data_IF_828601730496
#
_entry.id   IF_828601730496
#
_cell.length_a   1.000
_cell.length_b   1.000
_cell.length_c   1.000
_cell.angle_alpha   90.00
_cell.angle_beta   90.00
_cell.angle_gamma   90.00
#
_symmetry.space_group_name_H-M   'P 1'
#
loop_
_entity.id
_entity.type
_entity.pdbx_description
1 polymer ?
#
# COMPACT_ATOMS: atom_id res chain seq x y z
N UNK A 1 1.14 -18.75 7.00
CA UNK A 1 0.61 -17.68 7.38
C UNK A 1 -0.92 -18.05 7.82
N UNK A 2 -1.37 -17.38 8.75
CA UNK A 2 -2.80 -17.44 8.60
C UNK A 2 -3.64 -16.91 7.42
N UNK A 3 -4.89 -16.69 7.12
CA UNK A 3 -4.89 -16.27 5.45
C UNK A 3 -5.55 -14.39 6.84
N UNK A 4 -5.59 -13.27 6.05
CA UNK A 4 -6.17 -12.37 6.64
C UNK A 4 -7.55 -12.11 5.73
N UNK A 5 -8.45 -12.00 6.61
CA UNK A 5 -9.91 -11.54 5.66
C UNK A 5 -10.09 -10.34 6.15
N UNK A 6 -10.68 -9.14 5.06
CA UNK A 6 -10.67 -8.28 5.23
C UNK A 6 -12.52 -7.78 4.62
N UNK A 7 -13.47 -7.59 5.63
CA UNK A 7 -15.13 -7.43 4.76
C UNK A 7 -15.79 -5.91 5.44
N UNK A 8 -16.28 -5.35 4.77
CA UNK A 8 -17.01 -4.43 4.94
C UNK A 8 -18.48 -4.42 4.40
N UNK A 9 -19.44 -3.83 5.13
CA UNK A 9 -20.78 -3.41 4.81
C UNK A 9 -20.77 -1.85 4.29
N UNK A 10 -21.30 -1.65 3.14
CA UNK A 10 -21.33 -0.42 2.42
C UNK A 10 -23.09 -0.07 3.09
N UNK A 11 -23.29 0.55 3.65
CA UNK A 11 -24.79 0.56 3.59
C UNK A 11 -24.80 2.67 3.54
N UNK A 12 -25.82 2.63 2.09
CA UNK A 12 -25.83 4.20 2.05
C UNK A 12 -27.62 4.62 2.41
N UNK A 13 -27.25 5.72 3.50
CA UNK A 13 -28.33 6.33 3.99
C UNK A 13 -28.77 7.55 3.86
N UNK A 14 -29.37 8.47 4.21
CA UNK A 14 -30.44 9.47 3.38
C UNK A 14 -29.38 10.63 3.73
N UNK A 15 -28.53 10.71 4.90
CA UNK A 15 -27.51 11.73 5.04
C UNK A 15 -26.54 11.37 5.45
N UNK A 16 -25.74 9.96 4.95
CA UNK A 16 -24.43 9.30 5.59
C UNK A 16 -24.06 8.27 4.98
N UNK A 17 -23.12 7.88 4.77
CA UNK A 17 -22.67 6.57 4.35
C UNK A 17 -22.07 6.16 5.05
N UNK A 18 -22.03 4.40 6.05
CA UNK A 18 -21.87 3.79 6.50
C UNK A 18 -20.80 2.63 6.14
N UNK A 19 -19.54 2.82 6.33
CA UNK A 19 -18.84 1.37 6.30
C UNK A 19 -18.50 0.91 7.34
N UNK A 20 -18.87 -0.15 7.84
CA UNK A 20 -18.95 -1.61 8.46
C UNK A 20 -17.99 -1.95 8.19
N UNK A 21 -17.06 -2.57 9.04
CA UNK A 21 -15.49 -3.64 9.32
C UNK A 21 -15.87 -5.11 10.18
N UNK A 22 -17.36 -5.29 10.33
CA UNK A 22 -17.60 -6.68 10.92
C UNK A 22 -17.13 -7.61 10.11
N UNK A 23 -16.60 -8.67 11.07
CA UNK A 23 -16.23 -9.94 10.34
C UNK A 23 -15.18 -10.00 9.72
N UNK A 24 -13.97 -8.59 9.88
CA UNK A 24 -12.34 -8.69 9.71
C UNK A 24 -11.63 -9.55 10.46
N UNK A 25 -10.99 -9.71 9.84
CA UNK A 25 -9.76 -10.83 11.06
C UNK A 25 -9.42 -10.02 12.45
N UNK A 26 -9.08 -10.60 13.33
CA UNK A 26 -8.56 -10.15 14.30
C UNK A 26 -6.81 -9.45 14.37
N UNK A 27 -6.18 -8.97 15.29
CA UNK A 27 -4.90 -8.73 15.18
C UNK A 27 -4.06 -9.70 15.22
N UNK A 28 -3.07 -9.42 14.19
CA UNK A 28 -1.55 -10.56 14.01
C UNK A 28 -0.54 -9.82 14.70
N UNK A 29 -0.08 -11.28 14.94
CA UNK A 29 1.14 -10.82 16.00
C UNK A 29 2.31 -9.93 15.35
N UNK A 30 2.50 -9.80 14.11
CA UNK A 30 2.82 -9.28 12.82
C UNK A 30 2.84 -7.65 13.10
N UNK A 31 3.51 -6.69 12.34
CA UNK A 31 3.46 -5.68 12.62
C UNK A 31 2.58 -4.80 11.32
N UNK A 32 1.67 -5.48 11.10
CA UNK A 32 0.52 -5.15 9.67
C UNK A 32 -0.55 -5.12 10.26
N UNK A 33 -1.02 -4.58 11.63
CA UNK A 33 -2.01 -4.11 12.33
C UNK A 33 -2.75 -2.63 11.74
N UNK A 34 -3.65 -2.08 11.47
CA UNK A 34 -3.85 -0.86 11.21
C UNK A 34 -4.65 0.04 12.13
N UNK A 35 -4.18 1.42 12.49
CA UNK A 35 -5.11 2.08 13.67
C UNK A 35 -6.17 2.13 13.06
N UNK A 36 -7.52 2.62 13.61
CA UNK A 36 -9.11 2.76 13.05
C UNK A 36 -8.44 4.11 12.40
N UNK A 37 -7.85 5.27 12.31
CA UNK A 37 -7.61 6.21 11.96
C UNK A 37 -6.85 6.50 10.42
N UNK A 38 -6.53 5.08 10.45
CA UNK A 38 -5.68 4.70 9.25
C UNK A 38 -6.88 4.37 8.26
N UNK A 39 -7.18 3.26 8.83
CA UNK A 39 -8.67 2.66 7.82
C UNK A 39 -9.34 3.88 7.44
N UNK A 40 -10.18 4.70 8.66
CA UNK A 40 -10.66 5.92 8.77
C UNK A 40 -10.13 6.98 7.16
N UNK A 41 -9.12 7.30 7.32
CA UNK A 41 -8.24 7.97 5.83
C UNK A 41 -8.42 7.45 4.99
N UNK A 42 -8.22 5.83 4.43
CA UNK A 42 -7.99 5.38 3.32
C UNK A 42 -9.58 4.74 2.74
N UNK A 43 -10.73 4.52 3.96
CA UNK A 43 -12.39 4.47 3.78
C UNK A 43 -12.51 5.47 3.11
N UNK A 44 -12.75 6.64 4.08
CA UNK A 44 -13.01 7.47 3.19
C UNK A 44 -12.07 8.41 1.92
N UNK A 45 -10.93 8.11 1.60
CA UNK A 45 -10.38 8.30 0.31
C UNK A 45 -11.33 8.04 -1.05
N UNK A 46 -11.29 6.19 -0.43
CA UNK A 46 -12.11 5.55 -1.68
C UNK A 46 -13.75 6.38 -1.49
N UNK A 47 -14.13 6.57 -0.79
CA UNK A 47 -15.50 6.81 -1.04
C UNK A 47 -15.36 8.00 -1.46
N UNK A 48 -14.54 9.24 -1.44
CA UNK A 48 -14.30 10.55 -2.18
C UNK A 48 -13.97 10.65 -3.30
N UNK A 49 -13.51 9.89 -4.03
CA UNK A 49 -12.98 9.55 -5.48
C UNK A 49 -14.03 8.63 -6.21
N UNK A 50 -15.00 7.97 -4.98
CA UNK A 50 -16.01 7.44 -6.11
C UNK A 50 -16.86 7.99 -6.44
N UNK A 51 -17.31 8.71 -5.41
CA UNK A 51 -19.09 9.83 -5.21
C UNK A 51 -18.92 11.21 -5.38
N UNK A 52 -17.73 11.97 -4.79
CA UNK A 52 -17.44 13.13 -4.42
C UNK A 52 -15.93 13.81 -5.10
N UNK A 53 -15.23 13.54 -6.42
CA UNK A 53 -14.51 13.23 -6.74
C UNK A 53 -13.48 15.08 -6.98
N UNK A 54 -14.77 16.16 -7.07
CA UNK A 54 -14.49 17.37 -7.27
C UNK A 54 -14.72 17.88 -6.06
N UNK A 55 -15.27 18.00 -5.14
CA UNK A 55 -15.17 18.76 -4.19
C UNK A 55 -14.42 18.73 -3.29
N UNK A 56 -13.34 19.39 -3.18
CA UNK A 56 -12.34 19.74 -2.32
C UNK A 56 -11.98 18.81 -0.89
N UNK A 57 -11.71 18.19 -0.16
CA UNK A 57 -11.56 17.53 1.18
C UNK A 57 -11.00 18.41 2.22
N UNK A 58 -12.19 18.50 3.14
CA UNK A 58 -12.31 19.23 4.71
C UNK A 58 -13.28 18.44 5.66
N UNK A 59 -13.17 18.78 6.68
CA UNK A 59 -14.15 18.29 7.29
C UNK A 59 -15.68 18.07 7.38
N UNK A 60 -15.97 19.04 6.71
CA UNK A 60 -17.15 19.02 6.07
C UNK A 60 -18.19 18.20 5.08
N UNK A 61 -16.86 17.84 4.28
CA UNK A 61 -16.62 17.08 2.87
C UNK A 61 -16.64 15.57 3.46
N UNK A 62 -16.13 15.42 4.43
CA UNK A 62 -15.84 14.17 5.06
C UNK A 62 -16.75 13.52 6.09
N UNK A 63 -17.50 14.68 7.03
CA UNK A 63 -18.74 14.44 7.63
C UNK A 63 -19.83 13.59 7.28
N UNK A 64 -19.83 13.17 6.16
CA UNK A 64 -21.14 11.73 5.69
C UNK A 64 -20.56 10.48 5.86
N UNK A 65 -19.30 10.61 5.73
CA UNK A 65 -18.25 9.02 5.63
C UNK A 65 -18.11 8.57 7.37
N UNK A 66 -19.03 7.82 7.27
CA UNK A 66 -18.79 7.28 8.71
C UNK A 66 -18.33 5.78 8.77
N UNK A 67 -16.84 5.34 9.58
CA UNK A 67 -16.50 4.42 9.39
C UNK A 67 -16.20 3.59 10.87
N UNK A 68 -16.50 2.53 11.08
CA UNK A 68 -16.74 1.74 11.86
C UNK A 68 -16.00 0.32 12.04
N UNK A 69 -15.75 -0.17 12.71
CA UNK A 69 -14.62 -1.15 12.93
C UNK A 69 -14.30 -1.73 14.03
N UNK A 70 -14.39 -2.93 14.80
CA UNK A 70 -14.53 -4.20 15.93
C UNK A 70 -12.96 -3.27 16.27
N UNK A 71 -12.99 -3.36 17.40
CA UNK A 71 -11.80 -3.01 18.80
C UNK A 71 -11.26 -4.00 18.44
N UNK A 72 -9.63 -4.47 18.18
CA UNK A 72 -8.64 -5.81 18.16
C UNK A 72 -8.91 -6.11 16.74
N UNK A 73 -9.45 -5.61 15.48
CA UNK A 73 -9.43 -6.01 14.21
C UNK A 73 -8.25 -5.39 13.89
N UNK A 74 -8.19 -6.00 12.59
CA UNK A 74 -6.96 -6.12 11.76
C UNK A 74 -6.77 -4.46 11.17
N UNK A 75 -8.13 -4.00 11.28
CA UNK A 75 -8.33 -2.23 10.91
C UNK A 75 -8.82 -1.73 11.99
N UNK A 76 -8.40 -2.32 13.36
CA UNK A 76 -8.57 -1.02 14.18
C UNK A 76 -8.10 -1.90 15.57
N UNK A 77 -6.46 -1.50 15.59
CA UNK A 77 -5.51 -1.99 16.11
C UNK A 77 -5.23 -0.86 17.02
N UNK A 78 -5.61 -1.61 18.67
CA UNK A 78 -4.98 -0.32 19.79
C UNK A 78 -3.96 -0.56 20.43
N UNK A 79 -3.35 0.75 20.78
CA UNK A 79 -1.80 0.39 21.35
C UNK A 79 -2.31 -0.96 22.81
N UNK A 80 -1.20 -1.76 22.88
CA UNK A 80 0.60 -1.39 22.33
C UNK A 80 0.74 -2.59 20.84
N UNK A 81 -0.86 -2.45 20.08
CA UNK A 81 -0.56 -3.96 19.11
C UNK A 81 0.18 -3.29 17.77
N UNK A 82 1.51 -4.16 17.22
CA UNK A 82 2.38 -3.80 16.53
C UNK A 82 1.91 -3.53 15.24
N UNK A 83 2.17 -2.00 14.73
CA UNK A 83 1.67 -1.46 13.90
C UNK A 83 2.87 -1.00 13.19
N UNK A 84 4.42 -1.29 12.67
CA UNK A 84 5.14 -0.88 12.27
C UNK A 84 4.61 -0.80 10.59
N UNK A 85 4.89 -1.92 10.25
CA UNK A 85 4.03 -2.40 8.68
C UNK A 85 2.61 -2.02 7.82
N UNK A 86 1.44 -0.84 8.99
CA UNK A 86 0.33 -1.07 8.83
C UNK A 86 -0.16 -0.90 7.02
N UNK A 87 0.86 -0.34 6.50
CA UNK A 87 0.54 -0.24 4.52
C UNK A 87 0.18 -1.78 4.15
N UNK A 88 1.19 -2.21 4.49
CA UNK A 88 0.63 -3.90 4.19
C UNK A 88 -0.55 -4.40 4.02
N UNK A 89 -1.38 -3.99 5.14
CA UNK A 89 -3.05 -4.44 4.97
C UNK A 89 -4.01 -3.01 4.83
N UNK A 90 -3.35 -1.79 4.91
CA UNK A 90 -4.10 -0.54 4.93
C UNK A 90 -4.67 -0.05 3.44
N UNK A 91 -3.28 -0.38 2.46
CA UNK A 91 -3.64 -0.60 1.12
C UNK A 91 -4.90 -1.01 0.10
N UNK A 92 -5.10 -2.30 1.24
CA UNK A 92 -6.42 -3.15 0.45
C UNK A 92 -7.70 -2.44 0.81
N UNK A 93 -7.45 -1.55 2.15
CA UNK A 93 -8.92 -0.90 2.30
C UNK A 93 -9.80 -0.26 1.27
N UNK A 94 -8.90 1.06 0.24
CA UNK A 94 -9.72 1.17 -0.73
C UNK A 94 -10.49 0.17 -1.66
N UNK A 95 -9.65 -0.95 -1.70
CA UNK A 95 -9.92 -1.91 -3.05
C UNK A 95 -11.27 -2.66 -1.99
N UNK A 96 -11.17 -3.16 -1.10
CA UNK A 96 -12.00 -3.84 -0.19
C UNK A 96 -13.38 -2.83 -0.36
N UNK A 97 -13.31 -1.08 0.08
CA UNK A 97 -14.26 -0.97 -0.24
C UNK A 97 -14.94 -0.78 -1.82
N UNK A 98 -13.88 -0.50 -2.86
CA UNK A 98 -14.28 -0.68 -3.84
C UNK A 98 -15.38 -1.32 -4.66
N UNK A 99 -14.69 -2.83 -3.99
CA UNK A 99 -15.23 -3.97 -4.30
C UNK A 99 -16.83 -4.50 -3.73
N UNK A 100 -16.85 -3.77 -2.39
CA UNK A 100 -18.43 -3.47 -1.96
C UNK A 100 -19.46 -2.45 -2.97
N UNK A 101 -18.53 -1.71 -3.54
CA UNK A 101 -19.57 -0.33 -4.02
C UNK A 101 -19.51 -0.49 -5.67
N UNK A 102 -18.60 -1.68 -6.18
CA UNK A 102 -18.81 -2.01 -7.65
C UNK A 102 -20.46 -2.38 -8.01
N UNK A 103 -21.10 -3.44 -7.26
CA UNK A 103 -22.55 -3.97 -7.16
C UNK A 103 -23.60 -2.41 -7.28
N UNK A 104 -22.85 -1.53 -7.05
CA UNK A 104 -24.02 -0.17 -6.74
C UNK A 104 -23.42 1.03 -8.05
N UNK A 105 -22.34 0.98 -7.62
CA UNK A 105 -21.80 1.63 -8.98
C UNK A 105 -20.71 0.95 -10.28
N UNK A 106 -21.65 0.36 -11.26
CA UNK A 106 -20.93 -0.53 -12.19
C UNK A 106 -20.56 0.24 -13.30
N UNK A 107 -19.04 0.34 -13.54
CA UNK A 107 -18.40 0.68 -14.62
C UNK A 107 -17.85 2.38 -14.31
N UNK A 108 -17.80 2.43 -13.01
CA UNK A 108 -17.36 3.82 -12.23
C UNK A 108 -16.13 3.86 -11.05
N UNK A 109 -15.70 2.60 -11.07
CA UNK A 109 -14.72 2.37 -10.14
C UNK A 109 -13.71 1.72 -10.72
N UNK A 110 -12.71 1.76 -10.32
CA UNK A 110 -11.45 1.35 -10.83
C UNK A 110 -11.10 -0.50 -10.51
N UNK A 111 -10.75 -1.38 -11.47
CA UNK A 111 -10.11 -2.67 -10.76
C UNK A 111 -9.19 -2.21 -9.75
N UNK A 112 -9.52 -3.95 -9.08
CA UNK A 112 -8.13 -3.97 -8.11
C UNK A 112 -6.76 -3.75 -8.84
N UNK A 113 -6.01 -3.00 -8.05
CA UNK A 113 -4.54 -3.67 -8.66
C UNK A 113 -3.51 -4.18 -7.22
N UNK A 114 -2.40 -4.12 -7.75
CA UNK A 114 -1.17 -4.91 -7.03
C UNK A 114 -1.57 -4.76 -5.65
N UNK A 115 -2.19 -4.20 -4.91
CA UNK A 115 -2.18 -3.77 -3.81
C UNK A 115 -0.71 -3.59 -3.03
N UNK A 116 0.41 -3.43 -3.16
CA UNK A 116 1.19 -3.82 -3.00
C UNK A 116 2.18 -2.04 -2.70
N UNK A 117 2.70 -1.87 -2.00
CA UNK A 117 3.81 -0.81 -1.50
C UNK A 117 5.10 -1.83 -1.08
N UNK A 118 5.74 -2.61 -1.63
CA UNK A 118 7.02 -3.47 -0.90
C UNK A 118 8.00 -2.42 -0.57
N UNK A 119 8.44 -3.11 0.45
CA UNK A 119 9.36 -2.64 1.05
C UNK A 119 10.70 -3.56 1.09
N UNK A 120 11.64 -2.48 0.47
CA UNK A 120 12.86 -3.27 0.30
C UNK A 120 13.95 -2.84 1.08
N UNK A 121 14.13 -3.65 2.40
CA UNK A 121 14.89 -2.81 3.09
C UNK A 121 16.30 -3.30 3.41
N UNK A 122 17.36 -2.98 3.27
CA UNK A 122 18.77 -3.99 3.09
C UNK A 122 19.77 -3.11 4.03
N UNK A 123 20.91 -3.71 5.19
CA UNK A 123 21.45 -3.51 5.71
C UNK A 123 23.07 -3.37 4.98
N UNK A 124 23.51 -2.96 5.14
CA UNK A 124 24.89 -2.63 5.00
C UNK A 124 26.11 -2.51 5.51
N UNK A 125 27.33 -3.31 5.12
CA UNK A 125 28.79 -3.00 6.02
C UNK A 125 29.59 -3.36 4.95
N UNK A 126 30.66 -2.48 5.44
CA UNK A 126 31.96 -2.48 5.05
C UNK A 126 32.69 -4.02 4.86
N UNK A 127 32.84 -4.73 3.98
CA UNK A 127 33.54 -5.87 3.58
C UNK A 127 35.06 -6.27 4.60
N UNK A 128 35.21 -6.95 5.71
CA UNK A 128 36.22 -7.14 6.20
C UNK A 128 36.43 -8.81 6.29
N UNK A 129 37.44 -9.10 6.37
CA UNK A 129 38.26 -10.65 6.39
C UNK A 129 38.56 -10.93 8.20
N UNK A 130 38.24 -10.04 8.57
CA UNK A 130 37.95 -10.50 9.95
C UNK A 130 36.80 -9.86 10.43
N UNK A 131 36.24 -10.80 11.28
CA UNK A 131 35.09 -10.56 12.16
C UNK A 131 34.37 -8.93 12.46
N UNK A 132 34.03 -8.36 11.49
CA UNK A 132 33.68 -6.96 11.74
C UNK A 132 33.29 -6.59 13.30
N UNK A 133 34.20 -5.29 13.66
CA UNK A 133 33.70 -5.54 15.57
C UNK A 133 32.38 -4.76 15.34
N UNK A 134 31.70 -5.15 16.29
CA UNK A 134 29.90 -4.99 16.61
C UNK A 134 29.44 -3.38 16.36
N UNK A 135 30.59 -2.39 16.25
CA UNK A 135 30.57 -0.94 16.32
C UNK A 135 30.92 -0.42 14.58
N UNK A 136 31.12 -1.68 13.69
CA UNK A 136 31.06 -1.32 12.02
C UNK A 136 29.60 -0.36 11.85
N UNK A 137 30.17 0.44 11.34
CA UNK A 137 29.10 1.35 10.74
C UNK A 137 28.30 0.79 9.33
N UNK A 138 27.03 0.86 9.91
CA UNK A 138 25.92 0.01 8.79
C UNK A 138 25.35 1.22 8.13
N UNK A 139 24.83 0.53 7.13
CA UNK A 139 24.40 1.39 6.42
C UNK A 139 22.65 0.77 6.28
N UNK A 140 22.09 1.52 6.65
CA UNK A 140 20.35 1.37 6.32
C UNK A 140 19.83 1.71 4.93
N UNK A 141 19.51 1.17 3.97
CA UNK A 141 18.82 1.59 2.74
C UNK A 141 17.54 0.88 2.56
N UNK A 142 16.50 1.92 3.03
CA UNK A 142 14.85 1.38 2.48
C UNK A 142 14.35 1.74 1.00
N UNK A 143 14.35 0.66 0.72
CA UNK A 143 13.21 1.38 -0.81
C UNK A 143 11.67 1.03 -1.25
N UNK A 144 11.08 1.31 -1.65
CA UNK A 144 10.03 1.17 -2.54
C UNK A 144 9.23 0.80 -3.80
N UNK A 145 9.16 -0.41 -3.73
CA UNK A 145 8.86 -1.05 -4.85
C UNK A 145 7.28 -0.68 -4.88
N UNK A 146 6.62 0.04 -6.62
CA UNK A 146 5.45 -0.20 -6.80
C UNK A 146 4.95 -1.10 -7.56
N UNK A 147 3.65 -1.70 -7.61
CA UNK A 147 3.07 -2.41 -8.35
C UNK A 147 1.80 -1.72 -9.69
N UNK A 148 1.35 -2.33 -10.31
CA UNK A 148 0.28 -1.21 -11.16
C UNK A 148 -0.61 -1.66 -10.56
N UNK A 149 -1.60 -0.69 -10.74
CA UNK A 149 -2.80 -0.07 -10.20
C UNK A 149 -3.76 -1.15 -11.18
N UNK A 150 -5.05 -1.20 -10.81
CA UNK A 150 -5.95 -1.71 -11.70
C UNK A 150 -6.27 -0.81 -12.89
N UNK A 151 -7.08 -1.55 -13.46
CA UNK A 151 -7.56 -1.04 -14.97
C UNK A 151 -8.71 -0.19 -14.19
N UNK A 152 -8.85 1.10 -15.35
CA UNK A 152 -9.79 1.94 -14.98
C UNK A 152 -10.90 2.06 -15.66
N UNK A 153 -11.74 3.05 -15.26
CA UNK A 153 -12.89 2.65 -16.38
C UNK A 153 -13.38 2.54 -17.53
N UNK A 154 -12.29 3.94 -17.74
CA UNK A 154 -12.02 4.15 -19.76
C UNK A 154 -10.71 4.17 -20.06
N UNK A 155 -9.79 3.60 -18.97
CA UNK A 155 -8.40 3.67 -19.37
C UNK A 155 -7.97 2.27 -18.76
N UNK A 156 -6.63 2.35 -19.38
CA UNK A 156 -5.13 0.86 -18.93
C UNK A 156 -4.77 1.32 -16.94
N UNK A 157 -4.93 0.65 -15.97
CA UNK A 157 -4.01 0.67 -15.06
C UNK A 157 -2.61 1.45 -15.38
N UNK A 158 -2.48 2.43 -13.95
CA UNK A 158 -1.05 3.08 -14.20
C UNK A 158 0.21 2.22 -14.00
N UNK A 159 1.17 2.23 -14.68
CA UNK A 159 2.61 1.17 -14.56
C UNK A 159 3.55 2.12 -13.08
N UNK A 160 3.54 1.01 -12.25
CA UNK A 160 4.17 1.42 -10.84
C UNK A 160 3.63 2.05 -10.61
N UNK A 161 2.97 2.02 -10.05
CA UNK A 161 2.23 3.57 -9.00
C UNK A 161 1.65 3.06 -8.25
N UNK A 162 2.29 3.88 -7.21
CA UNK A 162 2.00 3.31 -5.38
C UNK A 162 0.13 3.85 -5.21
N UNK A 163 -0.58 2.93 -5.39
CA UNK A 163 -2.67 3.72 -5.27
C UNK A 163 -2.52 2.74 -3.97
N UNK A 164 -3.21 3.36 -2.79
CA UNK A 164 -3.95 4.30 -2.93
C UNK A 164 -3.02 5.46 -2.13
N UNK A 165 -1.77 5.39 -1.73
CA UNK A 165 -0.66 6.31 -1.00
C UNK A 165 -0.05 7.26 -1.46
N UNK A 166 0.17 6.99 -2.92
CA UNK A 166 0.68 7.88 -4.30
C UNK A 166 1.98 8.49 -3.42
N UNK A 167 2.80 7.50 -3.19
CA UNK A 167 4.33 7.60 -2.73
C UNK A 167 4.78 7.43 -3.88
N UNK A 168 6.39 8.46 -4.33
CA UNK A 168 6.96 8.40 -5.66
C UNK A 168 7.82 7.14 -5.81
N UNK A 169 8.49 7.34 -7.12
CA UNK A 169 9.33 6.23 -6.74
C UNK A 169 10.71 7.28 -6.57
N UNK A 170 11.40 6.70 -5.79
CA UNK A 170 12.95 7.80 -5.56
C UNK A 170 13.90 7.35 -7.04
N UNK A 171 14.51 7.88 -7.67
CA UNK A 171 15.49 8.21 -8.66
C UNK A 171 16.40 7.23 -8.31
N UNK A 172 17.03 6.81 -9.35
CA UNK A 172 17.94 5.29 -9.04
C UNK A 172 19.94 6.15 -8.19
N UNK A 173 20.05 7.53 -9.01
CA UNK A 173 20.80 8.35 -8.60
C UNK A 173 20.76 8.56 -7.20
N UNK A 174 19.52 9.37 -6.52
CA UNK A 174 18.94 9.50 -5.10
C UNK A 174 19.44 8.24 -4.26
N UNK A 175 18.99 6.76 -4.69
CA UNK A 175 18.98 6.20 -4.05
C UNK A 175 20.20 5.43 -3.98
N UNK A 176 21.57 5.74 -5.15
CA UNK A 176 22.34 5.15 -4.60
C UNK A 176 23.62 6.03 -3.85
N UNK A 177 23.07 7.02 -3.41
CA UNK A 177 23.61 7.98 -2.88
C UNK A 177 23.54 8.26 -1.69
N UNK A 178 21.98 7.30 -0.86
CA UNK A 178 21.44 7.07 0.41
C UNK A 178 22.94 5.92 1.14
N UNK A 179 23.29 5.16 0.12
CA UNK A 179 24.36 3.93 0.70
C UNK A 179 25.23 3.53 -0.50
N UNK A 180 25.81 2.33 0.04
CA UNK A 180 26.80 1.72 -0.63
C UNK A 180 25.74 0.61 -1.70
N UNK A 181 24.70 0.88 -2.50
CA UNK A 181 24.07 -0.03 -3.23
C UNK A 181 24.21 0.40 -4.74
N UNK A 182 24.13 -0.15 -5.48
CA UNK A 182 23.86 -0.27 -7.10
C UNK A 182 22.80 -0.84 -7.33
N UNK A 183 21.99 0.03 -8.10
CA UNK A 183 20.93 -0.25 -9.07
C UNK A 183 20.96 -1.19 -10.25
N UNK A 184 21.24 -2.02 -10.55
CA UNK A 184 21.63 -2.68 -11.95
C UNK A 184 20.67 -2.54 -12.87
N UNK A 185 19.03 -2.95 -12.28
CA UNK A 185 18.16 -2.96 -13.63
C UNK A 185 16.94 -1.90 -12.86
N UNK A 186 16.23 -1.44 -13.27
CA UNK A 186 14.75 -0.90 -12.64
C UNK A 186 14.02 -0.80 -13.88
N UNK A 187 13.17 -1.25 -14.09
CA UNK A 187 12.40 -1.49 -15.22
C UNK A 187 10.61 -2.09 -15.05
N UNK A 188 9.45 -1.57 -16.06
CA UNK A 188 8.80 -2.31 -15.92
C UNK A 188 8.16 -3.64 -16.37
N UNK A 189 7.89 -4.37 -15.98
CA UNK A 189 7.85 -5.79 -15.57
C UNK A 189 6.72 -6.14 -17.06
N UNK A 190 7.15 -6.52 -18.31
CA UNK A 190 6.44 -6.96 -19.45
C UNK A 190 5.13 -7.81 -18.96
N UNK A 191 3.90 -7.72 -19.77
CA UNK A 191 3.19 -8.92 -19.39
C UNK A 191 2.49 -8.86 -18.10
N UNK A 192 3.14 -8.23 -16.88
CA UNK A 192 2.23 -8.04 -15.93
C UNK A 192 1.01 -7.38 -15.36
N UNK A 193 0.15 -7.04 -16.40
CA UNK A 193 -0.95 -5.82 -16.26
C UNK A 193 -1.86 -7.26 -16.50
N UNK A 194 -2.76 -7.24 -15.55
CA UNK A 194 -4.28 -7.97 -16.03
C UNK A 194 -4.82 -7.92 -17.19
N UNK A 195 -5.50 -8.62 -17.77
CA UNK A 195 -5.86 -8.75 -19.39
C UNK A 195 -7.11 -8.04 -18.82
N UNK A 196 -7.91 -7.70 -19.75
CA UNK A 196 -9.10 -7.24 -19.48
C UNK A 196 -9.50 -6.16 -20.40
N UNK A 197 -11.02 -5.49 -20.77
CA UNK A 197 -10.99 -4.38 -21.68
C UNK A 197 -10.28 -3.19 -21.80
N UNK A 198 -9.55 -3.21 -20.87
CA UNK A 198 -8.61 -2.17 -19.90
C UNK A 198 -7.38 -3.14 -19.42
N UNK A 199 -6.29 -2.72 -19.08
CA UNK A 199 -5.32 -3.71 -18.98
C UNK A 199 -5.15 -2.83 -17.70
N UNK A 200 -4.80 -3.88 -16.84
CA UNK A 200 -4.16 -3.49 -15.24
C UNK A 200 -2.84 -2.86 -16.07
N UNK A 201 -2.07 -1.88 -14.91
CA UNK A 201 -0.92 -1.52 -15.05
C UNK A 201 0.23 -2.40 -14.68
N UNK A 202 1.05 -2.23 -15.46
CA UNK A 202 2.67 -3.65 -14.77
C UNK A 202 3.38 -2.74 -13.84
N UNK A 203 3.76 -4.01 -13.64
CA UNK A 203 4.43 -3.96 -11.99
C UNK A 203 5.84 -3.91 -12.67
N UNK A 204 6.96 -3.94 -11.81
CA UNK A 204 8.39 -3.74 -11.65
C UNK A 204 9.03 -4.82 -11.60
N UNK A 205 10.22 -4.74 -12.13
CA UNK A 205 12.09 -5.40 -11.95
C UNK A 205 12.72 -4.57 -11.39
N UNK A 206 13.27 -4.62 -10.31
CA UNK A 206 14.35 -4.33 -9.80
C UNK A 206 15.53 -5.26 -9.50
N UNK A 207 16.67 -4.95 -9.77
CA UNK A 207 18.20 -5.82 -9.70
C UNK A 207 19.12 -4.94 -8.64
N UNK A 208 19.64 -4.76 -7.69
CA UNK A 208 20.20 -4.36 -6.45
C UNK A 208 20.88 -5.31 -6.39
N UNK A 209 22.61 -4.43 -6.04
CA UNK A 209 24.18 -4.72 -5.61
C UNK A 209 24.59 -4.17 -4.99
N UNK A 210 25.61 -4.16 -4.29
CA UNK A 210 26.54 -3.53 -3.89
C UNK A 210 27.80 -3.13 -3.51
N UNK A 211 28.31 -2.03 -4.01
CA UNK A 211 29.72 -0.91 -4.03
C UNK A 211 30.57 -2.37 -3.69
N UNK A 212 31.53 -1.80 -4.63
CA UNK A 212 32.93 -2.43 -3.96
C UNK A 212 33.47 -2.68 -2.86
N UNK A 213 33.87 -3.49 -1.66
CA UNK A 213 34.31 -3.18 -0.42
C UNK A 213 32.82 -3.22 0.43
N UNK A 214 32.19 -3.51 0.07
CA UNK A 214 30.57 -3.88 1.09
C UNK A 214 30.17 -5.10 0.88
N UNK A 215 29.27 -5.45 1.72
CA UNK A 215 28.62 -6.35 1.47
C UNK A 215 26.84 -6.38 2.27
N UNK A 216 25.87 -7.08 1.80
CA UNK A 216 24.79 -7.47 2.65
C UNK A 216 24.67 -8.62 4.13
N UNK A 217 24.56 -7.67 4.82
CA UNK A 217 24.44 -7.67 6.57
C UNK A 217 23.50 -8.99 6.55
#
# INVERSE_FOLDING_TARGET
>A
STPVDLNVTVSIETDRILCDWEGTSRLDKKGINVPLVYTKAYACYALKCAIAPDIPNNAASLAPFEITAPENSIVHALHPAPVALRHVIGHFVPDTVYDALDKLLPDLLPAEGAGCLCNFQVSLRPRSDKAAPSDAIRAEVLMFNSGGSGARPNLDGMNATAFPSGVMTMPVEATEQVGPVIIWRKELRPDSGGPGQYRGGLGQFMEVGVQAGHEFD
#
